data_IF_210517090465
#
_entry.id   IF_210517090465
#
_cell.length_a   1.000
_cell.length_b   1.000
_cell.length_c   1.000
_cell.angle_alpha   90.00
_cell.angle_beta   90.00
_cell.angle_gamma   90.00
#
_symmetry.space_group_name_H-M   'P 1'
#
loop_
_entity.id
_entity.type
_entity.pdbx_description
1 polymer ?
#
# COMPACT_ATOMS: atom_id res chain seq x y z
N UNK A 1 -7.93 -3.86 -8.69
CA UNK A 1 -6.07 -3.69 -8.07
C UNK A 1 -6.26 -3.77 -6.66
N UNK A 2 -6.06 -5.00 -6.45
CA UNK A 2 -6.18 -5.79 -4.55
C UNK A 2 -4.73 -4.97 -3.83
N UNK A 3 -4.90 -4.20 -3.52
CA UNK A 3 -4.29 -3.90 -2.29
C UNK A 3 -2.83 -4.15 -2.69
N UNK A 4 -1.79 -2.58 -2.98
CA UNK A 4 -1.17 -2.49 -3.67
C UNK A 4 -0.06 -2.18 -3.28
N UNK A 5 0.34 -2.70 -1.78
CA UNK A 5 1.09 -2.32 -0.42
C UNK A 5 1.36 -0.59 -0.26
N UNK A 6 0.13 0.22 -0.81
CA UNK A 6 0.74 1.48 -0.46
C UNK A 6 -0.85 1.79 0.36
N UNK A 7 -0.64 1.71 2.08
CA UNK A 7 -2.07 1.67 2.69
C UNK A 7 -2.47 2.77 3.43
N UNK A 8 -1.32 3.55 3.80
CA UNK A 8 -1.59 4.95 4.51
C UNK A 8 -2.47 5.94 3.87
N UNK A 9 -2.27 5.52 2.22
CA UNK A 9 -2.61 6.33 1.11
C UNK A 9 -3.87 5.93 0.81
N UNK A 10 -4.30 6.96 0.58
CA UNK A 10 -5.77 7.15 0.06
C UNK A 10 -6.31 7.44 -1.40
N UNK A 11 -5.27 8.58 -1.71
CA UNK A 11 -5.39 9.19 -3.39
C UNK A 11 -3.92 8.35 -4.59
N UNK A 12 -4.52 8.29 -5.82
CA UNK A 12 -3.02 7.84 -6.61
C UNK A 12 -3.56 8.73 -7.47
N UNK A 13 -2.80 8.97 -8.37
CA UNK A 13 -2.69 9.75 -9.72
C UNK A 13 -1.66 9.33 -10.61
N UNK A 14 -2.12 8.66 -11.96
CA UNK A 14 -1.52 8.34 -12.51
C UNK A 14 -1.27 9.25 -14.16
N UNK A 15 -0.43 8.97 -14.73
CA UNK A 15 0.38 9.63 -16.24
C UNK A 15 -0.58 9.09 -17.22
N UNK A 16 -0.47 9.87 -18.28
CA UNK A 16 -1.44 8.70 -19.37
C UNK A 16 -0.93 7.93 -20.11
N UNK A 17 0.55 6.94 -19.27
CA UNK A 17 0.96 5.91 -19.33
C UNK A 17 0.59 4.91 -18.36
N UNK A 18 -0.61 5.13 -17.58
CA UNK A 18 -0.46 4.15 -16.39
C UNK A 18 0.61 4.55 -15.21
N UNK A 19 1.10 5.36 -15.08
CA UNK A 19 2.43 5.55 -14.28
C UNK A 19 2.22 6.16 -13.19
N UNK A 20 2.66 5.71 -11.77
CA UNK A 20 1.95 6.62 -10.66
C UNK A 20 3.15 7.79 -10.57
N UNK A 21 2.54 8.70 -10.20
CA UNK A 21 3.27 10.29 -10.53
C UNK A 21 2.68 11.21 -9.02
N UNK A 22 1.79 10.77 -8.02
CA UNK A 22 1.52 11.18 -7.37
C UNK A 22 0.55 10.73 -5.70
N UNK A 23 0.50 10.81 -4.86
CA UNK A 23 0.69 9.98 -4.06
C UNK A 23 -0.41 10.56 -2.52
N UNK A 24 -1.86 10.85 -2.44
CA UNK A 24 -2.01 11.80 -2.36
C UNK A 24 -2.05 13.55 -1.91
N UNK A 25 -1.74 13.56 -3.36
CA UNK A 25 -1.79 15.23 -3.80
C UNK A 25 -0.03 15.45 -3.46
N UNK A 26 0.62 14.57 -3.45
CA UNK A 26 2.44 14.68 -3.26
C UNK A 26 2.83 14.49 -4.52
N UNK A 27 3.46 15.12 -5.59
CA UNK A 27 4.43 14.17 -6.60
C UNK A 27 5.41 13.43 -6.09
N UNK A 28 5.39 12.01 -6.61
CA UNK A 28 6.42 10.76 -6.21
C UNK A 28 7.30 10.73 -7.24
N UNK A 29 8.44 10.17 -6.97
CA UNK A 29 9.05 9.97 -7.98
C UNK A 29 9.12 8.44 -7.75
N UNK A 30 9.07 7.50 -8.89
CA UNK A 30 9.19 6.16 -9.08
C UNK A 30 10.65 5.55 -9.83
N UNK A 31 11.36 4.09 -9.07
CA UNK A 31 12.26 3.47 -9.98
C UNK A 31 11.21 2.33 -10.69
N UNK A 32 12.20 1.88 -11.44
CA UNK A 32 10.79 0.71 -12.41
C UNK A 32 11.98 -0.26 -12.91
N UNK A 33 11.90 -1.57 -12.96
CA UNK A 33 12.43 -2.94 -12.67
C UNK A 33 12.12 -2.77 -14.77
N UNK A 34 13.18 -3.65 -15.09
CA UNK A 34 12.80 -4.23 -16.79
C UNK A 34 11.46 -4.26 -16.98
N UNK A 35 10.69 -5.17 -16.15
CA UNK A 35 9.66 -5.51 -16.64
C UNK A 35 7.95 -4.60 -16.18
N UNK A 36 8.33 -3.19 -16.11
CA UNK A 36 7.77 -1.95 -15.31
C UNK A 36 7.40 -1.72 -14.02
N UNK A 37 7.81 -2.91 -13.22
CA UNK A 37 7.39 -2.95 -11.68
C UNK A 37 8.13 -2.02 -11.23
N UNK A 38 7.82 -1.43 -10.29
CA UNK A 38 8.17 -0.23 -9.21
C UNK A 38 8.90 -1.21 -8.50
N UNK A 39 10.24 -0.60 -8.68
CA UNK A 39 11.29 -1.17 -7.38
C UNK A 39 11.41 -0.02 -6.51
N UNK A 40 11.15 0.96 -6.62
CA UNK A 40 11.14 2.33 -5.31
C UNK A 40 10.04 3.39 -5.52
N UNK A 41 9.87 4.14 -4.93
CA UNK A 41 8.95 4.91 -4.71
C UNK A 41 9.93 6.14 -3.52
N UNK A 42 9.73 7.58 -3.97
CA UNK A 42 10.26 8.30 -3.35
C UNK A 42 9.53 9.91 -3.53
N UNK A 43 9.02 9.81 -1.79
CA UNK A 43 7.98 11.02 -1.61
C UNK A 43 8.72 12.46 -0.48
N UNK A 44 8.22 13.22 -1.21
CA UNK A 44 9.21 14.68 -0.56
C UNK A 44 7.79 15.59 0.09
N UNK A 45 7.68 15.65 1.51
CA UNK A 45 6.51 16.02 2.06
C UNK A 45 7.14 17.27 3.26
N UNK A 46 6.69 18.48 2.84
CA UNK A 46 7.00 19.98 3.83
C UNK A 46 6.67 19.71 4.88
N UNK A 47 7.23 19.53 5.90
CA UNK A 47 7.24 19.46 7.28
C UNK A 47 5.84 20.79 7.63
N UNK A 48 4.89 20.41 8.65
CA UNK A 48 3.71 21.14 8.81
C UNK A 48 4.18 22.56 9.43
N UNK A 49 5.54 22.45 9.88
CA UNK A 49 5.52 23.89 10.91
C UNK A 49 6.89 24.60 10.00
N UNK A 50 7.56 24.01 8.86
CA UNK A 50 8.39 24.68 8.53
C UNK A 50 8.71 24.62 6.80
N UNK A 51 7.85 25.22 6.08
CA UNK A 51 7.63 25.22 4.18
C UNK A 51 9.00 25.00 3.75
N UNK A 52 9.72 25.86 4.23
CA UNK A 52 11.41 25.62 4.00
C UNK A 52 11.86 24.43 3.89
N UNK A 53 11.09 23.19 4.84
CA UNK A 53 12.07 21.89 5.45
C UNK A 53 10.96 20.73 4.55
N UNK A 54 11.47 19.15 4.53
CA UNK A 54 11.10 18.62 4.02
C UNK A 54 11.29 17.47 4.11
N UNK A 55 10.65 16.52 4.87
CA UNK A 55 10.59 15.18 4.54
C UNK A 55 11.20 14.46 3.68
N UNK A 56 11.96 13.28 3.16
CA UNK A 56 12.31 12.02 2.21
C UNK A 56 11.77 11.10 2.80
N UNK A 57 10.61 10.76 2.44
CA UNK A 57 10.31 9.21 2.34
C UNK A 57 10.64 8.17 1.29
N UNK A 58 11.93 7.59 1.82
CA UNK A 58 11.58 6.36 0.38
C UNK A 58 11.63 4.94 0.53
N UNK A 59 10.92 4.54 -0.73
CA UNK A 59 10.45 3.38 0.29
C UNK A 59 10.66 2.29 -1.25
N UNK A 60 11.05 1.15 -0.69
CA UNK A 60 11.82 0.13 -1.62
C UNK A 60 11.01 -1.22 -1.63
N UNK A 61 10.53 -1.36 -2.77
CA UNK A 61 9.37 -2.71 -2.85
C UNK A 61 9.83 -4.06 -3.20
N UNK A 62 9.81 -5.11 -3.12
CA UNK A 62 10.31 -6.74 -2.85
C UNK A 62 8.86 -7.29 -3.69
N UNK A 63 8.69 -8.31 -4.31
CA UNK A 63 8.31 -9.12 -5.37
C UNK A 63 8.08 -10.26 -4.94
N UNK A 64 7.38 -11.27 -4.58
CA UNK A 64 6.81 -12.59 -4.77
C UNK A 64 7.41 -12.80 -6.37
N UNK A 65 7.47 -14.41 -6.31
CA UNK A 65 7.18 -14.85 -7.86
C UNK A 65 6.39 -14.49 -8.63
N UNK A 66 5.24 -14.80 -8.39
CA UNK A 66 4.21 -14.30 -8.55
C UNK A 66 3.78 -12.98 -9.20
N UNK A 67 4.45 -12.19 -8.81
CA UNK A 67 5.09 -10.63 -9.25
C UNK A 67 4.06 -9.70 -8.26
N UNK A 68 3.72 -10.16 -7.56
CA UNK A 68 2.55 -9.54 -6.05
C UNK A 68 3.92 -8.83 -5.12
N UNK A 69 3.76 -7.56 -4.40
CA UNK A 69 4.40 -7.29 -3.79
C UNK A 69 4.33 -7.53 -1.83
N UNK A 70 5.65 -8.35 -1.97
CA UNK A 70 5.43 -9.31 -0.79
C UNK A 70 6.29 -8.38 0.73
N UNK A 71 6.88 -7.11 0.30
CA UNK A 71 7.41 -6.31 1.40
C UNK A 71 7.62 -4.90 0.78
N UNK A 72 7.52 -4.09 1.82
CA UNK A 72 7.95 -2.41 1.19
C UNK A 72 8.76 -2.33 2.56
N UNK A 73 9.57 -1.84 2.31
CA UNK A 73 10.68 -1.25 3.16
C UNK A 73 10.90 0.18 3.42
N UNK A 74 10.42 1.16 3.94
CA UNK A 74 10.44 2.42 3.95
C UNK A 74 11.27 3.33 5.32
N UNK A 75 11.86 3.83 4.65
CA UNK A 75 12.83 5.27 5.60
C UNK A 75 12.25 6.47 5.87
N UNK A 76 12.60 7.37 6.42
CA UNK A 76 12.48 8.68 6.57
C UNK A 76 13.40 9.02 7.69
N UNK A 77 15.01 10.25 7.40
CA UNK A 77 15.72 10.66 8.09
C UNK A 77 16.45 9.06 8.87
N UNK A 78 16.73 8.61 10.55
CA UNK A 78 17.24 7.48 11.00
C UNK A 78 15.84 6.54 11.41
N UNK A 79 14.57 6.97 10.93
CA UNK A 79 13.72 5.87 11.06
C UNK A 79 13.34 4.79 10.24
N UNK A 80 13.15 3.77 9.78
CA UNK A 80 12.60 2.55 9.08
C UNK A 80 11.85 1.84 9.94
N UNK A 81 10.86 1.39 8.53
CA UNK A 81 9.53 0.62 8.79
C UNK A 81 9.57 -0.19 7.71
N UNK A 82 8.70 -1.23 7.98
CA UNK A 82 8.73 -2.08 6.95
C UNK A 82 7.15 -3.20 7.51
N UNK A 83 6.50 -3.33 5.90
CA UNK A 83 5.51 -3.69 5.80
C UNK A 83 5.55 -5.05 5.01
N UNK A 84 5.42 -6.06 5.52
CA UNK A 84 5.33 -7.66 5.03
C UNK A 84 4.07 -8.54 4.66
N UNK A 85 3.78 -8.45 3.28
CA UNK A 85 2.34 -8.96 2.87
C UNK A 85 2.58 -10.51 2.43
N UNK A 86 1.60 -11.49 3.52
CA UNK A 86 1.33 -12.69 2.85
C UNK A 86 -0.33 -12.76 2.20
N UNK A 87 -0.55 -13.02 0.95
CA UNK A 87 -1.33 -14.04 0.37
C UNK A 87 -1.57 -15.31 0.78
N UNK A 88 -3.32 -15.54 0.36
CA UNK A 88 -3.76 -17.01 0.43
C UNK A 88 -3.44 -17.39 -0.85
N UNK A 89 -4.19 -18.91 -0.96
CA UNK A 89 -3.73 -19.52 -2.49
C UNK A 89 -4.52 -19.12 -3.52
N UNK A 90 -5.59 -17.99 -3.15
CA UNK A 90 -6.31 -17.25 -4.21
C UNK A 90 -5.50 -15.93 -4.47
N UNK A 91 -4.45 -15.48 -4.09
CA UNK A 91 -4.01 -14.50 -4.09
C UNK A 91 -4.60 -13.14 -3.51
N UNK A 92 -5.42 -13.52 -2.68
CA UNK A 92 -5.84 -12.08 -1.79
C UNK A 92 -5.17 -12.01 -0.63
N UNK A 93 -4.58 -10.67 -0.13
CA UNK A 93 -4.00 -10.37 1.16
C UNK A 93 -4.58 -11.12 2.18
N UNK A 94 -3.81 -12.21 2.77
CA UNK A 94 -4.62 -12.63 4.23
C UNK A 94 -3.72 -12.17 5.19
N UNK A 95 -2.56 -11.56 5.08
CA UNK A 95 -2.18 -10.74 6.39
C UNK A 95 -1.22 -10.01 5.78
N UNK A 96 -0.85 -8.82 6.87
CA UNK A 96 0.06 -7.41 6.61
C UNK A 96 0.55 -7.50 8.53
N UNK A 97 2.13 -7.57 7.78
CA UNK A 97 2.82 -7.26 9.50
C UNK A 97 3.50 -5.82 8.88
N UNK A 98 3.27 -5.40 9.90
CA UNK A 98 3.73 -3.86 10.08
C UNK A 98 4.74 -3.92 11.28
N UNK A 99 6.60 -3.57 11.09
CA UNK A 99 7.14 -3.50 11.95
C UNK A 99 8.27 -2.13 11.68
N UNK A 100 8.37 -1.93 13.09
CA UNK A 100 9.31 -0.24 12.77
C UNK A 100 9.87 -0.48 14.52
N UNK A 101 10.68 0.27 14.57
CA UNK A 101 11.56 0.18 15.74
C UNK A 101 10.79 0.12 17.60
N UNK A 102 9.56 1.17 17.08
CA UNK A 102 8.80 1.65 18.03
C UNK A 102 7.38 0.49 18.12
N UNK A 103 6.98 0.15 17.47
CA UNK A 103 5.59 -0.54 17.27
C UNK A 103 5.49 -1.44 15.95
N UNK A 104 4.85 -3.05 16.62
CA UNK A 104 4.73 -3.46 15.47
C UNK A 104 2.88 -4.39 15.66
N UNK A 105 2.77 -4.59 14.50
CA UNK A 105 1.12 -4.61 14.36
C UNK A 105 1.05 -5.53 13.76
N UNK A 106 -0.09 -6.53 13.28
CA UNK A 106 -0.28 -8.03 12.53
C UNK A 106 -2.26 -7.53 12.50
N UNK A 107 -1.80 -7.42 10.79
CA UNK A 107 -3.66 -7.12 10.68
C UNK A 107 -3.50 -8.41 9.64
N UNK A 108 -4.97 -8.96 10.31
CA UNK A 108 -5.76 -10.26 9.36
C UNK A 108 -6.19 -9.61 8.43
N UNK A 109 -6.67 -10.36 7.04
CA UNK A 109 -7.92 -9.79 6.42
C UNK A 109 -9.07 -11.60 6.06
N UNK A 110 -10.03 -11.08 6.10
CA UNK A 110 -10.70 -12.19 5.59
C UNK A 110 -12.04 -11.72 4.57
N UNK A 111 -11.86 -12.12 3.06
CA UNK A 111 -12.68 -11.56 2.19
C UNK A 111 -13.78 -12.43 2.47
N UNK A 112 -15.47 -11.42 2.51
CA UNK A 112 -16.50 -11.53 2.48
C UNK A 112 -17.46 -11.78 1.14
N UNK A 113 -17.55 -10.50 0.44
CA UNK A 113 -17.98 -10.38 -0.54
C UNK A 113 -17.07 -10.23 -1.79
N UNK A 114 -17.71 -10.18 -3.41
CA UNK A 114 -16.73 -9.51 -4.36
C UNK A 114 -18.38 -9.15 -5.31
N UNK A 115 -17.64 -8.08 -5.93
CA UNK A 115 -18.55 -8.14 -7.37
C UNK A 115 -18.41 -9.09 -8.40
N UNK A 116 -19.00 -8.53 -9.40
CA UNK A 116 -19.08 -9.61 -10.51
C UNK A 116 -17.79 -9.32 -11.40
N UNK A 117 -17.00 -8.79 -11.18
CA UNK A 117 -15.62 -8.38 -11.49
C UNK A 117 -14.61 -8.93 -10.97
N UNK A 118 -14.80 -9.83 -10.01
CA UNK A 118 -13.99 -10.27 -9.01
C UNK A 118 -13.05 -9.43 -8.16
N UNK A 119 -13.45 -8.03 -7.96
CA UNK A 119 -13.17 -7.05 -6.75
C UNK A 119 -14.02 -7.55 -5.47
N UNK A 120 -13.54 -7.41 -4.96
CA UNK A 120 -13.70 -7.64 -3.52
C UNK A 120 -14.43 -5.81 -2.83
N UNK A 121 -15.94 -6.57 -2.41
CA UNK A 121 -16.89 -5.15 -1.86
C UNK A 121 -17.12 -5.33 -0.36
N UNK A 122 -16.71 -6.22 0.05
CA UNK A 122 -16.57 -6.51 1.71
C UNK A 122 -15.87 -7.55 2.09
N UNK A 123 -14.88 -6.81 3.00
CA UNK A 123 -13.80 -7.50 3.93
C UNK A 123 -14.09 -7.48 5.61
N UNK A 124 -13.56 -8.42 6.31
CA UNK A 124 -13.01 -7.92 7.72
C UNK A 124 -11.47 -7.56 7.85
N UNK A 125 -11.41 -6.74 8.73
CA UNK A 125 -9.77 -6.54 9.34
C UNK A 125 -9.54 -6.38 10.78
N UNK A 126 -8.82 -7.44 10.82
CA UNK A 126 -8.21 -7.94 12.84
C UNK A 126 -7.04 -7.58 12.80
N UNK A 127 -6.95 -6.69 13.82
CA UNK A 127 -6.03 -6.24 14.27
C UNK A 127 -5.02 -6.72 15.53
N UNK A 128 -4.14 -7.31 15.83
CA UNK A 128 -3.33 -7.94 17.04
C UNK A 128 -4.00 -7.26 18.17
N UNK A 129 -3.23 -6.27 17.97
CA UNK A 129 -3.53 -5.21 19.02
C UNK A 129 -4.98 -5.13 19.56
N UNK A 130 -6.05 -5.34 18.81
CA UNK A 130 -7.41 -4.41 19.21
C UNK A 130 -7.84 -6.14 19.41
N UNK A 131 -9.17 -5.92 20.17
CA UNK A 131 -10.12 -7.21 20.66
C UNK A 131 -11.12 -6.84 19.76
N UNK A 132 -11.31 -6.20 18.64
CA UNK A 132 -12.49 -6.28 17.59
C UNK A 132 -12.16 -6.12 16.49
N UNK A 133 -13.31 -7.30 15.68
CA UNK A 133 -12.72 -7.35 14.47
C UNK A 133 -13.65 -6.03 13.11
N UNK A 134 -13.47 -5.39 12.01
CA UNK A 134 -13.57 -4.46 11.82
C UNK A 134 -14.32 -4.94 10.15
N UNK A 135 -15.34 -4.08 9.87
CA UNK A 135 -16.06 -4.77 8.52
C UNK A 135 -15.56 -3.73 7.57
N UNK A 136 -14.96 -3.47 6.70
CA UNK A 136 -14.44 -2.89 5.26
C UNK A 136 -15.66 -2.99 4.27
N UNK A 137 -16.34 -1.83 4.16
CA UNK A 137 -16.92 -2.27 2.47
C UNK A 137 -16.56 -1.09 1.31
N UNK A 138 -16.31 -1.46 -0.05
CA UNK A 138 -16.18 -0.64 -0.65
C UNK A 138 -17.38 -0.44 -1.71
N UNK A 139 -17.68 0.38 -2.71
CA UNK A 139 -18.59 0.85 -3.09
C UNK A 139 -17.63 1.12 -4.43
N UNK A 140 -17.71 -0.04 -5.73
CA UNK A 140 -16.73 0.56 -6.69
C UNK A 140 -17.91 1.34 -7.64
N UNK A 141 -17.53 1.82 -8.42
CA UNK A 141 -18.10 2.52 -9.83
C UNK A 141 -17.58 2.53 -10.98
N UNK A 142 -17.99 1.50 -12.03
CA UNK A 142 -17.78 1.41 -13.24
C UNK A 142 -17.43 2.91 -14.17
N UNK A 143 -16.75 3.49 -14.90
CA UNK A 143 -17.62 4.38 -15.93
C UNK A 143 -17.27 3.33 -17.25
N UNK A 144 -18.91 3.01 -17.73
CA UNK A 144 -19.03 2.65 -19.47
C UNK A 144 -18.05 3.53 -20.04
N UNK A 145 -17.17 2.87 -21.06
CA UNK A 145 -16.88 3.46 -22.28
C UNK A 145 -17.58 3.43 -22.98
#
# INVERSE_FOLDING_TARGET
MNDAGLEWQTEFTFDENGLLIEIDGVEVTCERDVKGRMTSITVEEAVEDDEDSYTTINMTLAYTPSGRVSKVTASSGDEVWTQTYSYDADGLLKELIYDSTEDKEVQQYTYLKFDEYGNWTQRQEKLQSMDRTVTQTRNITYIDK
#
